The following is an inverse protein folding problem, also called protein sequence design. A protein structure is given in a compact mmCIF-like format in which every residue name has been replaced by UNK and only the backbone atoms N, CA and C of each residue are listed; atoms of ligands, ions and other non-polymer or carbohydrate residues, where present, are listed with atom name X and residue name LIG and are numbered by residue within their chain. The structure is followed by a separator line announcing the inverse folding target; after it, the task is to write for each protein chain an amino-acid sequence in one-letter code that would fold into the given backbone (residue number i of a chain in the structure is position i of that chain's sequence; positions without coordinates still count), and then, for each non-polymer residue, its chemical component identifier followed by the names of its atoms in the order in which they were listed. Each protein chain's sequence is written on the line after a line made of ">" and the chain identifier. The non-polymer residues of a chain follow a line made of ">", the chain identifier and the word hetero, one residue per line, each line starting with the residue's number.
data_IF_023031252348
#
_entry.id   IF_023031252348
#
_cell.length_a   1.000
_cell.length_b   1.000
_cell.length_c   1.000
_cell.angle_alpha   90.00
_cell.angle_beta   90.00
_cell.angle_gamma   90.00
#
_symmetry.space_group_name_H-M   'P 1'
#
loop_
_entity.id
_entity.type
_entity.pdbx_description
1 polymer ?
#
# COMPACT_ATOMS: atom_id res chain seq x y z
N UNK A 1 -6.89 -14.15 11.38
CA UNK A 1 -6.96 -12.82 12.53
C UNK A 1 -6.89 -11.91 11.88
N UNK A 2 -8.21 -11.13 11.97
CA UNK A 2 -8.67 -9.77 12.02
C UNK A 2 -9.80 -9.11 12.79
N UNK A 3 -10.11 -9.52 13.35
CA UNK A 3 -11.51 -9.92 13.95
C UNK A 3 -11.46 -7.96 15.00
N UNK A 4 -12.30 -7.13 14.36
CA UNK A 4 -12.59 -5.88 15.01
C UNK A 4 -11.21 -4.68 15.29
N UNK A 5 -11.49 -4.19 13.99
CA UNK A 5 -11.52 -2.34 13.91
C UNK A 5 -12.20 -2.16 11.96
N UNK A 6 -13.17 -2.86 12.07
CA UNK A 6 -13.45 -2.79 10.32
C UNK A 6 -14.49 -1.39 10.14
N UNK A 7 -13.51 -0.01 10.37
CA UNK A 7 -14.25 1.46 10.11
C UNK A 7 -14.27 0.98 8.20
N UNK A 8 -15.68 1.06 7.52
CA UNK A 8 -15.60 0.83 6.44
C UNK A 8 -14.77 1.41 5.25
N UNK A 9 -14.44 2.59 6.08
CA UNK A 9 -13.61 3.71 5.63
C UNK A 9 -11.89 3.79 6.20
N UNK A 10 -11.50 2.71 6.45
CA UNK A 10 -9.97 2.40 7.24
C UNK A 10 -8.92 2.20 5.88
N UNK A 11 -7.58 2.74 5.94
CA UNK A 11 -6.59 2.35 5.37
C UNK A 11 -6.87 0.97 4.97
N UNK A 12 -6.78 0.20 6.03
CA UNK A 12 -6.40 -1.33 6.20
C UNK A 12 -7.60 -2.10 5.19
N UNK A 13 -8.58 -1.32 5.32
CA UNK A 13 -10.23 -1.92 4.16
C UNK A 13 -10.16 -1.37 2.97
N UNK A 14 -9.10 0.25 2.66
CA UNK A 14 -9.22 0.45 1.01
C UNK A 14 -8.17 -0.56 0.89
N UNK A 15 -6.90 -0.53 0.71
CA UNK A 15 -5.89 -1.87 0.99
C UNK A 15 -6.36 -3.28 0.53
N UNK A 16 -7.36 -3.60 1.19
CA UNK A 16 -7.70 -5.14 1.52
C UNK A 16 -8.87 -5.19 -0.16
N UNK A 17 -9.54 -3.66 -0.24
CA UNK A 17 -10.55 -4.14 -1.52
C UNK A 17 -9.27 -3.68 -2.60
N UNK A 18 -8.58 -2.68 -2.81
CA UNK A 18 -7.62 -2.94 -3.62
C UNK A 18 -6.80 -4.29 -3.94
N UNK A 19 -6.52 -4.93 -3.30
CA UNK A 19 -5.68 -6.28 -3.33
C UNK A 19 -6.99 -7.09 -3.97
N UNK A 20 -7.89 -7.13 -3.41
CA UNK A 20 -9.25 -7.99 -4.09
C UNK A 20 -9.31 -7.91 -5.71
N UNK A 21 -9.28 -6.48 -5.83
CA UNK A 21 -9.63 -5.70 -7.13
C UNK A 21 -8.76 -6.07 -8.25
N UNK A 22 -7.65 -6.01 -7.61
CA UNK A 22 -5.85 -6.37 -8.39
C UNK A 22 -6.12 -8.15 -8.96
N UNK A 23 -6.33 -9.03 -7.87
CA UNK A 23 -6.67 -10.21 -7.69
C UNK A 23 -7.92 -10.98 -8.86
N UNK A 24 -8.86 -10.30 -8.89
CA UNK A 24 -9.86 -10.12 -9.64
C UNK A 24 -9.66 -10.01 -10.69
N UNK A 25 -9.12 -8.77 -11.26
CA UNK A 25 -8.49 -8.70 -12.53
C UNK A 25 -7.56 -9.45 -13.28
N UNK A 26 -6.55 -9.93 -12.32
CA UNK A 26 -5.73 -10.71 -12.47
C UNK A 26 -6.12 -12.74 -12.74
N UNK A 27 -7.14 -12.94 -12.56
CA UNK A 27 -7.90 -13.63 -12.73
C UNK A 27 -9.27 -13.63 -13.97
N UNK A 28 -9.34 -12.98 -14.44
CA UNK A 28 -10.15 -12.62 -15.52
C UNK A 28 -8.75 -12.57 -16.83
N UNK A 29 -7.65 -11.45 -16.23
CA UNK A 29 -6.51 -11.69 -17.62
C UNK A 29 -5.46 -12.85 -17.70
N UNK A 30 -6.11 -13.80 -18.28
CA UNK A 30 -5.14 -14.78 -18.24
C UNK A 30 -4.16 -14.56 -19.43
N UNK A 31 -3.99 -13.98 -20.39
CA UNK A 31 -3.11 -13.38 -21.12
C UNK A 31 -2.43 -12.12 -21.03
N UNK A 32 -1.46 -11.68 -19.85
CA UNK A 32 -1.58 -10.05 -20.31
C UNK A 32 -0.84 -9.43 -21.35
N UNK A 33 0.08 -10.11 -22.26
CA UNK A 33 0.08 -9.56 -23.10
C UNK A 33 -1.07 -8.79 -24.28
N UNK A 34 -1.95 -9.60 -24.36
CA UNK A 34 -2.97 -9.30 -24.95
C UNK A 34 -3.69 -7.95 -25.03
N UNK A 35 -3.40 -7.30 -23.38
CA UNK A 35 -3.74 -5.87 -23.47
C UNK A 35 -2.85 -4.84 -24.43
N UNK A 36 -1.69 -5.39 -24.84
CA UNK A 36 -1.06 -4.54 -25.77
C UNK A 36 -1.36 -3.97 -27.15
N UNK A 37 -2.79 -5.11 -27.31
CA UNK A 37 -2.98 -5.25 -28.77
C UNK A 37 -4.42 -4.54 -28.83
N UNK A 38 -5.04 -3.98 -27.45
CA UNK A 38 -6.40 -3.91 -27.42
C UNK A 38 -6.29 -1.80 -27.58
N UNK A 39 -6.96 -1.44 -28.54
CA UNK A 39 -6.97 -0.02 -28.13
C UNK A 39 -8.35 0.31 -27.42
N UNK A 40 -8.12 1.28 -26.63
CA UNK A 40 -9.05 1.86 -25.58
C UNK A 40 -9.91 2.95 -26.67
N UNK A 41 -11.11 2.71 -26.79
CA UNK A 41 -11.76 3.52 -27.90
C UNK A 41 -12.35 4.44 -26.39
N UNK A 42 -12.85 5.80 -27.46
CA UNK A 42 -13.14 7.03 -26.57
C UNK A 42 -14.75 6.32 -25.92
N UNK A 43 -15.52 5.70 -26.15
CA UNK A 43 -16.48 5.22 -25.70
C UNK A 43 -16.40 4.79 -24.23
N UNK A 44 -15.40 3.64 -24.16
CA UNK A 44 -15.61 3.12 -22.75
C UNK A 44 -14.60 3.82 -21.68
N UNK A 45 -14.67 4.87 -21.71
CA UNK A 45 -14.14 5.66 -21.01
C UNK A 45 -15.35 6.36 -19.93
N UNK A 46 -16.65 6.14 -20.40
CA UNK A 46 -17.98 7.20 -19.95
C UNK A 46 -18.66 5.89 -18.99
N UNK A 47 -18.04 4.89 -18.56
CA UNK A 47 -18.41 3.86 -17.85
C UNK A 47 -17.99 4.22 -16.08
N UNK A 48 -16.81 4.63 -16.13
CA UNK A 48 -16.77 5.02 -14.73
C UNK A 48 -17.40 6.25 -14.16
N UNK A 49 -18.18 6.01 -13.57
CA UNK A 49 -19.18 6.72 -12.84
C UNK A 49 -18.31 7.27 -11.74
N UNK A 50 -18.40 8.98 -11.88
CA UNK A 50 -17.65 9.84 -10.59
C UNK A 50 -18.05 9.76 -9.56
N UNK A 51 -17.50 9.01 -8.74
CA UNK A 51 -17.18 8.94 -7.49
C UNK A 51 -17.03 10.69 -6.77
N UNK A 52 -17.50 10.63 -5.50
CA UNK A 52 -17.91 12.07 -5.11
C UNK A 52 -16.42 12.69 -4.54
N UNK A 53 -15.87 11.61 -4.39
CA UNK A 53 -14.07 12.16 -4.09
C UNK A 53 -13.44 12.59 -4.85
N UNK A 54 -13.27 13.92 -5.17
CA UNK A 54 -12.49 14.84 -6.25
C UNK A 54 -10.95 13.99 -6.05
N UNK A 55 -10.26 13.23 -6.42
CA UNK A 55 -9.23 12.69 -6.97
C UNK A 55 -8.97 13.17 -8.22
N UNK A 56 -8.17 13.78 -8.84
CA UNK A 56 -7.68 14.26 -10.19
C UNK A 56 -7.20 12.70 -10.55
N UNK A 57 -8.58 11.50 -11.35
CA UNK A 57 -7.80 10.63 -12.22
C UNK A 57 -7.40 11.13 -12.98
N UNK A 58 -6.55 10.13 -12.99
CA UNK A 58 -5.50 9.99 -14.48
C UNK A 58 -6.47 9.67 -15.08
N UNK A 59 -6.53 11.01 -16.39
CA UNK A 59 -7.59 10.94 -17.63
C UNK A 59 -6.84 9.63 -18.11
N UNK A 60 -6.75 8.54 -18.45
CA UNK A 60 -6.44 7.32 -19.18
C UNK A 60 -6.06 8.40 -20.63
N UNK A 61 -4.82 8.57 -20.64
CA UNK A 61 -4.92 9.34 -22.16
C UNK A 61 -5.29 8.02 -23.46
N UNK A 62 -6.44 8.30 -24.07
CA UNK A 62 -6.50 7.78 -25.45
C UNK A 62 -4.81 7.42 -26.31
N UNK A 63 -4.88 6.03 -26.20
CA UNK A 63 -3.14 6.18 -26.57
C UNK A 63 -2.71 5.30 -25.37
N UNK A 64 -3.16 5.03 -23.90
CA UNK A 64 -2.29 4.60 -23.06
C UNK A 64 -2.61 3.19 -22.85
N UNK A 65 -1.19 2.35 -23.20
CA UNK A 65 -0.85 1.04 -22.97
C UNK A 65 -1.71 0.43 -21.49
N UNK A 66 -2.89 -1.13 -22.10
CA UNK A 66 -3.23 -0.89 -20.70
C UNK A 66 -2.54 -1.99 -19.94
N UNK A 67 -1.27 -2.73 -20.64
CA UNK A 67 -0.37 -3.39 -20.04
C UNK A 67 0.45 -3.21 -19.17
N UNK A 68 0.85 -1.69 -19.21
CA UNK A 68 1.27 -0.67 -18.34
C UNK A 68 0.83 -0.99 -16.93
N UNK A 69 -0.69 -0.37 -16.89
CA UNK A 69 -1.18 -0.05 -16.07
C UNK A 69 -1.91 -1.18 -15.29
N UNK A 70 -1.50 -2.26 -15.98
CA UNK A 70 -1.70 -3.80 -15.33
C UNK A 70 -0.76 -4.23 -14.73
N UNK A 71 0.99 -3.52 -15.32
CA UNK A 71 1.64 -4.26 -14.29
C UNK A 71 2.24 -3.70 -13.02
N UNK A 72 1.58 -2.42 -13.68
CA UNK A 72 1.47 -1.06 -12.22
C UNK A 72 0.82 -1.39 -11.04
N UNK A 73 -0.06 -1.85 -11.60
CA UNK A 73 -1.55 -2.33 -10.27
C UNK A 73 -0.83 -3.63 -10.03
N UNK A 74 -0.50 -4.82 -10.48
CA UNK A 74 0.75 -6.18 -10.05
C UNK A 74 1.58 -5.49 -8.95
N UNK A 75 2.82 -4.74 -9.73
CA UNK A 75 3.75 -4.07 -8.80
C UNK A 75 3.06 -3.55 -7.26
N UNK A 76 2.38 -2.79 -7.34
CA UNK A 76 1.88 -2.17 -6.11
C UNK A 76 0.99 -3.36 -5.13
N UNK A 77 0.47 -4.12 -5.76
CA UNK A 77 -0.03 -4.93 -5.23
C UNK A 77 0.63 -5.86 -4.45
N UNK A 78 1.55 -6.27 -5.35
CA UNK A 78 3.51 -6.96 -4.26
C UNK A 78 3.86 -6.13 -3.31
N UNK A 79 3.95 -4.85 -3.48
CA UNK A 79 4.60 -4.11 -2.29
C UNK A 79 3.69 -4.18 -0.88
N UNK A 80 2.50 -4.03 -1.07
CA UNK A 80 1.43 -3.93 0.24
C UNK A 80 1.59 -4.95 0.63
N UNK A 81 1.27 -6.70 -0.28
CA UNK A 81 1.53 -7.78 0.66
C UNK A 81 2.93 -8.32 0.46
N UNK A 82 3.77 -7.94 -0.12
CA UNK A 82 4.68 -9.02 0.37
C UNK A 82 5.99 -7.91 1.13
N UNK A 83 5.68 -6.38 1.44
CA UNK A 83 6.73 -5.54 2.08
C UNK A 83 7.34 -5.03 1.42
N UNK A 84 7.84 -3.71 1.31
CA UNK A 84 9.03 -4.09 0.74
C UNK A 84 10.62 -4.66 0.65
N UNK A 85 10.57 -5.69 0.98
CA UNK A 85 11.62 -6.99 0.96
C UNK A 85 11.91 -7.28 -0.13
N UNK A 86 10.77 -7.68 -0.98
CA UNK A 86 10.99 -8.24 -2.15
C UNK A 86 11.93 -6.83 -3.55
N UNK A 87 12.77 -6.47 -3.61
CA UNK A 87 13.21 -6.12 -4.68
C UNK A 87 13.44 -7.60 -5.80
N UNK A 88 12.10 -7.87 -5.70
CA UNK A 88 12.56 -9.48 -6.43
C UNK A 88 12.89 -8.39 -8.03
N UNK A 89 14.25 -9.09 -8.62
CA UNK A 89 15.03 -9.71 -9.82
C UNK A 89 14.11 -9.70 -10.76
N UNK A 90 12.52 -8.93 -11.22
CA UNK A 90 12.14 -9.09 -12.28
C UNK A 90 13.15 -7.65 -13.09
N UNK A 91 14.09 -8.40 -13.79
CA UNK A 91 14.35 -7.97 -15.22
C UNK A 91 13.50 -8.33 -16.14
N UNK A 92 12.63 -7.16 -16.00
CA UNK A 92 11.77 -7.08 -17.30
C UNK A 92 12.66 -5.69 -17.70
N UNK A 93 13.58 -6.37 -19.20
CA UNK A 93 13.98 -5.00 -19.84
C UNK A 93 12.47 -4.57 -20.30
N UNK A 94 12.87 -2.93 -19.57
CA UNK A 94 11.94 -2.59 -19.45
C UNK A 94 11.61 -1.77 -20.92
N UNK A 95 11.05 -2.52 -22.18
CA UNK A 95 10.86 -1.56 -22.91
C UNK A 95 10.02 -0.10 -22.58
N UNK A 96 10.65 0.84 -22.86
CA UNK A 96 11.09 2.58 -22.32
C UNK A 96 9.81 3.12 -22.83
N UNK A 97 8.40 2.20 -22.78
CA UNK A 97 6.95 2.91 -23.16
C UNK A 97 6.10 2.82 -22.20
N UNK A 98 6.78 2.85 -20.98
CA UNK A 98 5.49 2.93 -20.23
C UNK A 98 4.81 4.16 -19.78
N UNK A 99 3.65 4.51 -20.13
CA UNK A 99 2.99 5.89 -20.09
C UNK A 99 3.17 6.76 -18.41
N UNK A 100 3.84 7.58 -19.30
CA UNK A 100 4.53 8.67 -17.54
C UNK A 100 3.81 8.88 -16.33
N UNK A 101 2.27 8.88 -16.68
CA UNK A 101 1.42 9.05 -15.84
C UNK A 101 0.94 7.58 -14.90
N UNK A 102 1.21 6.57 -15.51
CA UNK A 102 1.10 5.35 -14.62
C UNK A 102 2.50 5.17 -13.70
N UNK A 103 3.29 5.51 -13.81
CA UNK A 103 4.40 5.37 -13.09
C UNK A 103 4.73 6.29 -12.19
N UNK A 104 4.32 8.18 -12.69
CA UNK A 104 3.92 9.13 -11.73
C UNK A 104 3.50 8.67 -10.27
N UNK A 105 1.82 7.84 -10.44
CA UNK A 105 1.06 7.27 -9.75
C UNK A 105 1.41 6.05 -8.76
N UNK A 106 2.15 5.76 -9.23
CA UNK A 106 2.75 4.40 -8.32
C UNK A 106 3.75 4.99 -7.57
N UNK A 107 4.73 6.03 -7.92
CA UNK A 107 5.68 6.32 -7.13
C UNK A 107 5.63 7.56 -6.02
N UNK A 108 4.59 8.44 -6.41
CA UNK A 108 3.32 8.94 -5.26
C UNK A 108 2.99 7.59 -4.13
N UNK A 109 2.18 6.58 -4.69
CA UNK A 109 1.59 6.08 -3.65
C UNK A 109 2.54 5.14 -3.16
N UNK A 110 3.84 4.65 -3.51
CA UNK A 110 5.05 4.28 -3.24
C UNK A 110 5.87 5.10 -1.82
N UNK A 111 5.97 6.24 -2.35
CA UNK A 111 6.03 7.23 -1.35
C UNK A 111 5.83 7.73 -0.50
N UNK A 112 3.97 7.40 0.19
CA UNK A 112 3.05 7.64 0.53
C UNK A 112 2.95 6.36 1.53
N UNK A 113 2.94 5.40 1.20
CA UNK A 113 3.20 3.98 2.00
C UNK A 113 4.59 3.61 2.92
N UNK A 114 5.34 4.19 2.31
CA UNK A 114 6.61 4.20 2.95
C UNK A 114 7.07 5.09 4.00
N UNK A 115 6.43 6.27 4.25
CA UNK A 115 5.80 7.55 5.08
C UNK A 115 5.25 7.20 6.02
N UNK A 116 4.22 6.20 5.88
CA UNK A 116 2.67 5.96 6.79
C UNK A 116 4.21 4.70 7.21
N UNK A 117 4.35 3.83 6.73
CA UNK A 117 4.72 2.44 7.91
C UNK A 117 6.33 3.54 8.39
N UNK A 118 7.07 4.16 8.08
CA UNK A 118 8.35 4.69 9.23
C UNK A 118 7.38 5.57 10.21
N UNK A 119 5.90 6.32 9.78
CA UNK A 119 5.61 6.92 11.35
C UNK A 119 4.93 5.84 12.11
N UNK A 120 4.17 4.54 11.45
CA UNK A 120 3.23 3.81 12.51
C UNK A 120 4.48 2.82 13.20
N UNK A 121 5.89 2.87 12.92
CA UNK A 121 7.03 2.40 13.42
C UNK A 121 7.28 3.12 14.78
N UNK A 122 7.64 4.40 14.62
CA UNK A 122 7.78 5.35 15.55
C UNK A 122 6.93 5.63 16.25
N UNK A 123 5.38 5.89 16.34
CA UNK A 123 4.50 5.58 17.15
C UNK A 123 4.92 3.94 18.40
N UNK A 124 4.85 3.38 17.28
CA UNK A 124 5.19 1.93 18.25
C UNK A 124 6.28 1.93 18.96
N UNK A 125 7.30 2.45 18.96
CA UNK A 125 8.36 2.10 19.49
C UNK A 125 8.07 3.53 20.75
N UNK A 126 7.78 4.56 20.22
CA UNK A 126 7.27 5.77 21.36
C UNK A 126 5.87 4.50 22.15
N UNK A 127 4.98 3.98 22.06
CA UNK A 127 4.28 3.58 23.16
C UNK A 127 4.83 2.40 23.88
N UNK A 128 5.64 1.84 23.45
CA UNK A 128 6.90 0.73 24.04
C UNK A 128 7.33 1.69 25.50
N UNK A 129 8.27 2.76 24.66
CA UNK A 129 8.97 3.86 25.82
C UNK A 129 8.02 4.04 26.58
N UNK A 130 6.60 4.44 26.30
CA UNK A 130 6.00 4.79 27.80
C UNK A 130 5.56 3.74 27.96
N UNK A 131 5.48 2.51 27.98
CA UNK A 131 5.31 1.19 28.64
C UNK A 131 6.21 0.82 29.70
N UNK A 132 7.45 1.33 28.91
CA UNK A 132 8.81 0.67 29.71
C UNK A 132 8.83 1.34 30.74
N UNK A 133 8.53 3.13 30.43
CA UNK A 133 8.60 4.16 31.53
C UNK A 133 8.27 4.09 32.71
N UNK A 134 6.92 3.48 32.71
CA UNK A 134 5.35 3.42 33.26
C UNK A 134 5.93 2.47 34.37
N UNK A 135 5.93 1.48 34.02
CA UNK A 135 6.40 -0.35 34.45
C UNK A 135 7.49 0.07 35.50
N UNK A 136 8.43 1.22 35.02
CA UNK A 136 9.76 1.29 35.91
C UNK A 136 9.41 2.29 36.95
N UNK A 137 8.48 3.19 37.64
CA UNK A 137 7.92 3.74 38.30
C UNK A 137 7.10 2.74 39.11
N UNK A 138 5.99 2.09 38.55
CA UNK A 138 5.04 1.28 38.91
C UNK A 138 5.69 -0.18 39.61
N UNK A 139 6.41 -0.95 39.38
CA UNK A 139 7.27 -1.63 39.80
C UNK A 139 7.86 -0.90 41.30
N UNK A 140 7.67 -0.92 42.32
CA UNK A 140 8.11 0.11 43.34
C UNK A 140 9.34 -0.50 43.70
N UNK A 141 10.81 -0.17 43.75
CA UNK A 141 12.01 -0.62 43.94
C UNK A 141 12.26 -0.97 45.32
N UNK A 142 11.53 -2.51 45.69
CA UNK A 142 11.56 -3.00 46.95
C UNK A 142 13.46 -3.29 47.58
N UNK A 143 14.10 -2.46 47.14
CA UNK A 143 15.23 -2.41 47.63
C UNK A 143 15.26 -1.02 48.25
N UNK A 144 14.60 -0.55 49.69
CA UNK A 144 15.53 0.55 50.49
C UNK A 144 14.55 0.50 51.52
N UNK A 145 15.54 -0.63 52.62
CA UNK A 145 15.95 -0.22 53.56
C UNK A 145 16.59 -1.40 54.47
N UNK A 146 18.03 -1.19 54.73
CA UNK A 146 18.48 -1.82 55.88
C UNK A 146 18.07 -0.90 57.10
N UNK A 147 17.72 -2.00 58.29
CA UNK A 147 18.22 -1.16 59.41
C UNK A 147 19.52 -1.86 60.15
N UNK A 148 20.14 -1.19 60.18
CA UNK A 148 21.20 -0.81 61.05
C UNK A 148 20.44 -1.09 62.89
N UNK A 149 21.50 -2.39 63.39
CA UNK A 149 21.21 -2.53 64.86
C UNK A 149 21.68 -3.74 65.01
N UNK A 150 22.74 -3.16 65.77
CA UNK A 150 23.87 -4.00 67.17
C UNK A 150 23.59 -5.51 66.60
#
# INVERSE_FOLDING_TARGET
>A
MCSGIESQQSLVSALCKFVGAVKNMDEAVMIPSKLRDMEVGETDLAILEPNNNKSDLPKMPTGADLYSFYSMLNTVKHEIISGSASRLDTSSEMDDNANDSSKETADAFRHHLKGIFKLLHQLTETAEFLKSRYEGEVKPNTETSRPLHL
#
